data_IF_132375354593
#
_entry.id   IF_132375354593
#
_cell.length_a   1.000
_cell.length_b   1.000
_cell.length_c   1.000
_cell.angle_alpha   90.00
_cell.angle_beta   90.00
_cell.angle_gamma   90.00
#
_symmetry.space_group_name_H-M   'P 1'
#
loop_
_entity.id
_entity.type
_entity.pdbx_description
1 polymer ?
#
# COMPACT_ATOMS: atom_id res chain seq x y z
N UNK A 1 7.56 -28.35 -17.10
CA UNK A 1 8.44 -28.23 -16.42
C UNK A 1 9.45 -28.20 -16.99
N UNK A 2 10.06 -27.09 -17.17
CA UNK A 2 11.87 -27.05 -17.93
C UNK A 2 12.97 -27.50 -17.18
N UNK A 3 13.25 -28.08 -18.09
CA UNK A 3 14.77 -28.74 -17.65
C UNK A 3 14.68 -29.70 -15.57
N UNK A 4 13.20 -30.04 -15.98
CA UNK A 4 13.05 -30.79 -14.97
C UNK A 4 13.14 -30.24 -13.36
N UNK A 5 12.92 -28.99 -13.67
CA UNK A 5 12.88 -27.68 -12.48
C UNK A 5 11.81 -27.39 -11.95
N UNK A 6 11.22 -27.40 -11.04
CA UNK A 6 9.82 -27.00 -10.32
C UNK A 6 10.39 -25.31 -9.94
N UNK A 7 9.83 -24.16 -10.43
CA UNK A 7 10.19 -22.77 -10.17
C UNK A 7 9.30 -21.82 -9.68
N UNK A 8 9.09 -21.57 -7.97
CA UNK A 8 8.16 -20.17 -7.57
C UNK A 8 8.44 -19.41 -7.38
N UNK A 9 7.85 -18.34 -7.52
CA UNK A 9 7.81 -16.96 -7.31
C UNK A 9 6.89 -16.76 -6.51
N UNK A 10 7.77 -16.03 -4.97
CA UNK A 10 6.70 -15.99 -4.35
C UNK A 10 7.19 -14.00 -3.86
N UNK A 11 5.45 -13.29 -3.82
CA UNK A 11 5.53 -11.74 -3.09
C UNK A 11 5.10 -11.97 -1.84
N UNK A 12 6.27 -11.58 -0.60
CA UNK A 12 6.37 -11.73 0.51
C UNK A 12 6.32 -10.28 1.27
N UNK A 13 5.14 -10.00 1.38
CA UNK A 13 4.84 -8.86 2.86
C UNK A 13 5.18 -9.20 4.05
N UNK A 14 6.39 -8.38 5.31
CA UNK A 14 6.60 -8.12 5.91
C UNK A 14 6.72 -6.77 7.13
N UNK A 15 6.23 -6.79 8.12
CA UNK A 15 6.05 -5.86 9.03
C UNK A 15 7.08 -4.84 9.30
N UNK A 16 7.32 -3.57 9.33
CA UNK A 16 8.10 -3.15 9.98
C UNK A 16 9.03 -3.31 10.98
N UNK A 17 8.63 -4.31 11.78
CA UNK A 17 9.72 -4.66 13.16
C UNK A 17 10.43 -5.82 12.21
N UNK A 18 10.57 -6.09 11.19
CA UNK A 18 11.57 -7.20 10.29
C UNK A 18 12.66 -6.52 9.16
N UNK A 19 13.54 -6.81 9.32
CA UNK A 19 14.39 -6.86 7.95
C UNK A 19 14.25 -8.05 6.92
N UNK A 20 13.99 -7.28 5.96
CA UNK A 20 13.98 -8.60 4.48
C UNK A 20 14.97 -9.18 4.52
N UNK A 21 16.47 -8.54 4.85
CA UNK A 21 17.85 -9.74 4.81
C UNK A 21 17.30 -10.98 5.97
N UNK A 22 17.42 -10.49 7.24
CA UNK A 22 16.97 -11.46 7.89
C UNK A 22 15.87 -12.53 8.28
N UNK A 23 14.94 -12.11 7.12
CA UNK A 23 13.41 -12.72 6.95
C UNK A 23 14.01 -13.61 5.49
N UNK A 24 15.00 -13.29 4.68
CA UNK A 24 15.42 -14.10 3.65
C UNK A 24 16.42 -15.02 3.99
N UNK A 25 17.14 -14.93 5.12
CA UNK A 25 18.33 -15.78 5.35
C UNK A 25 17.56 -16.99 6.19
N UNK A 26 16.66 -16.99 6.78
CA UNK A 26 15.54 -18.09 7.71
C UNK A 26 14.87 -18.49 6.53
N UNK A 27 14.17 -18.14 5.54
CA UNK A 27 13.83 -19.02 4.48
C UNK A 27 14.66 -19.59 3.75
N UNK A 28 15.99 -19.16 2.99
CA UNK A 28 17.04 -19.89 2.54
C UNK A 28 17.90 -20.53 3.41
N UNK A 29 17.82 -20.98 4.73
CA UNK A 29 18.40 -21.65 5.33
C UNK A 29 17.23 -23.29 5.61
N UNK A 30 15.97 -22.72 5.59
CA UNK A 30 14.91 -23.85 5.53
C UNK A 30 14.89 -24.64 4.51
N UNK A 31 14.53 -23.62 3.48
CA UNK A 31 14.30 -24.34 2.03
C UNK A 31 15.59 -25.41 1.48
N UNK A 32 17.22 -24.91 1.87
CA UNK A 32 18.37 -25.72 1.82
C UNK A 32 17.94 -27.19 2.19
N UNK A 33 17.35 -27.31 3.54
CA UNK A 33 17.58 -28.41 4.03
C UNK A 33 16.21 -29.34 3.66
N UNK A 34 15.63 -28.74 2.72
CA UNK A 34 14.30 -29.28 1.81
C UNK A 34 15.33 -29.93 0.27
N UNK A 35 16.28 -29.29 0.48
CA UNK A 35 16.71 -29.92 -1.40
C UNK A 35 16.43 -28.44 -2.23
N UNK A 36 15.75 -27.44 -2.03
CA UNK A 36 15.61 -26.66 -2.86
C UNK A 36 16.61 -25.20 -2.13
N UNK A 37 16.27 -24.23 -3.68
CA UNK A 37 17.06 -23.28 -3.46
C UNK A 37 16.42 -21.96 -3.32
N UNK A 38 16.72 -21.09 -2.57
CA UNK A 38 15.86 -19.73 -2.64
C UNK A 38 16.85 -18.45 -3.46
N UNK A 39 16.26 -18.18 -4.32
CA UNK A 39 17.08 -16.74 -4.52
C UNK A 39 15.86 -15.04 -4.23
N UNK A 40 16.85 -14.32 -3.84
CA UNK A 40 16.60 -13.01 -3.56
C UNK A 40 16.43 -12.51 -4.58
N UNK A 41 15.36 -11.81 -5.37
CA UNK A 41 15.00 -10.54 -6.18
C UNK A 41 15.14 -9.57 -6.56
N UNK A 42 14.23 -9.23 -5.27
CA UNK A 42 13.78 -7.81 -4.80
C UNK A 42 13.52 -7.56 -3.65
N UNK A 43 14.12 -6.76 -2.66
CA UNK A 43 13.79 -6.70 -1.55
C UNK A 43 13.15 -4.86 -1.00
N UNK A 44 12.60 -4.28 -0.59
CA UNK A 44 12.22 -3.23 -0.65
C UNK A 44 11.89 -2.90 0.63
N UNK A 45 12.46 -2.51 1.51
CA UNK A 45 12.55 -1.84 2.84
C UNK A 45 10.73 -1.43 3.06
N UNK A 46 10.05 -1.78 4.49
CA UNK A 46 8.91 -1.20 4.62
C UNK A 46 9.03 0.16 5.27
N UNK A 47 8.41 1.18 5.29
CA UNK A 47 7.84 2.39 5.33
C UNK A 47 7.11 2.91 6.41
N UNK A 48 7.12 3.65 7.34
CA UNK A 48 6.36 3.96 8.09
C UNK A 48 6.84 5.22 9.05
N UNK A 49 5.60 6.02 8.95
CA UNK A 49 5.60 7.63 9.87
C UNK A 49 4.67 7.57 10.92
N UNK A 50 4.66 7.85 11.80
CA UNK A 50 4.18 8.21 12.91
C UNK A 50 2.56 9.46 12.86
N UNK A 51 1.54 8.89 13.17
CA UNK A 51 0.27 8.77 12.58
C UNK A 51 -0.14 10.72 13.54
N UNK A 52 0.93 11.32 13.93
CA UNK A 52 0.42 12.62 14.49
C UNK A 52 1.34 13.92 14.25
N UNK A 53 1.97 13.35 12.68
CA UNK A 53 2.66 14.17 12.07
C UNK A 53 1.64 15.66 11.57
N UNK A 54 2.41 16.44 10.88
CA UNK A 54 1.53 17.45 10.85
C UNK A 54 1.02 17.31 9.45
N UNK A 55 1.56 16.51 8.29
CA UNK A 55 0.97 16.41 7.23
C UNK A 55 -0.17 15.54 6.99
N UNK A 56 -0.04 14.62 7.63
CA UNK A 56 -0.95 13.36 7.99
C UNK A 56 -2.33 14.32 8.43
N UNK A 57 -2.11 14.68 9.56
CA UNK A 57 -3.38 15.96 10.63
C UNK A 57 -4.19 16.57 9.18
N UNK A 58 -3.50 17.47 8.28
CA UNK A 58 -3.50 17.79 7.10
C UNK A 58 -4.34 17.50 6.38
N UNK A 59 -4.06 16.09 5.75
CA UNK A 59 -4.47 15.22 4.50
C UNK A 59 -5.77 14.58 5.68
N UNK A 60 -5.59 14.27 6.78
CA UNK A 60 -6.79 13.91 7.09
C UNK A 60 -8.37 14.62 7.15
N UNK A 61 -7.51 15.76 7.81
CA UNK A 61 -9.13 17.03 7.68
C UNK A 61 -9.23 17.03 6.46
N UNK A 62 -8.36 17.38 5.38
CA UNK A 62 -9.17 17.43 4.10
C UNK A 62 -9.85 16.63 3.84
N UNK A 63 -9.59 15.39 3.86
CA UNK A 63 -10.24 14.30 3.85
C UNK A 63 -11.87 14.15 4.90
N UNK A 64 -11.29 14.79 6.24
CA UNK A 64 -12.77 14.33 6.96
C UNK A 64 -13.98 15.48 6.47
N UNK A 65 -13.28 16.87 5.96
CA UNK A 65 -13.65 18.01 5.82
C UNK A 65 -14.93 17.43 4.29
N UNK A 66 -14.24 16.89 3.57
CA UNK A 66 -14.99 16.48 2.14
C UNK A 66 -15.84 15.56 2.01
N UNK A 67 -15.70 14.09 3.19
CA UNK A 67 -16.81 13.15 3.63
C UNK A 67 -17.41 13.06 4.50
N UNK A 68 -17.40 14.08 5.47
CA UNK A 68 -17.99 14.21 6.81
C UNK A 68 -17.59 12.78 7.79
N UNK A 69 -16.55 12.38 7.14
CA UNK A 69 -16.27 11.38 8.26
C UNK A 69 -14.85 11.31 8.69
N UNK A 70 -14.53 10.76 10.27
CA UNK A 70 -13.40 10.97 10.84
C UNK A 70 -12.34 9.93 10.38
N UNK A 71 -11.34 10.17 9.45
CA UNK A 71 -10.26 9.17 8.93
C UNK A 71 -9.55 8.94 9.94
N UNK A 72 -9.22 7.64 9.67
CA UNK A 72 -8.03 7.06 10.91
C UNK A 72 -6.96 6.85 9.83
N UNK A 73 -6.06 6.99 9.74
CA UNK A 73 -4.44 6.43 9.75
C UNK A 73 -4.03 5.29 9.85
N UNK A 74 -3.35 4.42 8.86
CA UNK A 74 -3.06 2.83 8.99
C UNK A 74 -2.31 2.12 8.21
N UNK A 75 -1.60 1.16 8.40
CA UNK A 75 -0.40 0.37 7.70
C UNK A 75 -1.22 -0.65 6.55
N UNK A 76 -0.87 -0.57 5.58
CA UNK A 76 -1.27 -1.95 4.78
C UNK A 76 0.24 -2.24 3.72
N UNK A 77 -0.11 -4.01 3.55
CA UNK A 77 0.96 -4.59 3.33
C UNK A 77 1.03 -3.98 1.52
N UNK A 78 0.30 -3.24 0.97
CA UNK A 78 0.54 -2.54 -0.80
C UNK A 78 1.73 -1.75 -1.08
N UNK A 79 1.96 -2.05 -2.26
CA UNK A 79 3.68 -1.73 -2.91
C UNK A 79 2.82 -0.01 -3.67
N UNK A 80 3.39 0.81 -2.64
CA UNK A 80 3.23 2.13 -2.97
C UNK A 80 4.54 3.00 -3.07
N UNK A 81 4.81 4.02 -4.30
CA UNK A 81 5.52 5.67 -4.55
C UNK A 81 6.27 5.97 -3.04
N UNK A 82 5.76 5.84 -2.10
CA UNK A 82 6.17 6.08 -0.77
C UNK A 82 7.13 5.88 -0.36
N UNK A 83 7.26 4.50 -0.68
CA UNK A 83 8.91 3.60 -0.23
C UNK A 83 10.14 4.36 -0.58
N UNK A 84 10.11 5.48 -1.88
CA UNK A 84 11.06 5.55 -2.40
C UNK A 84 11.47 6.94 -1.82
N UNK A 85 10.26 7.55 -1.03
CA UNK A 85 10.99 9.62 -0.11
C UNK A 85 10.99 9.02 1.05
N UNK A 86 11.46 9.78 2.21
CA UNK A 86 11.94 9.84 3.09
C UNK A 86 10.90 10.27 3.94
N UNK A 87 10.33 11.60 3.15
CA UNK A 87 8.65 12.10 4.18
C UNK A 87 7.63 12.08 3.34
N UNK A 88 7.07 10.67 2.66
CA UNK A 88 5.97 10.15 2.01
C UNK A 88 5.44 9.62 2.92
N UNK A 89 3.81 9.74 2.42
CA UNK A 89 2.89 8.89 2.61
C UNK A 89 1.92 8.27 1.65
N UNK A 90 1.24 7.27 1.53
CA UNK A 90 0.24 6.95 0.50
C UNK A 90 -1.02 7.19 0.84
N UNK A 91 -1.44 8.49 0.18
CA UNK A 91 -3.08 8.97 0.63
C UNK A 91 -3.89 8.59 -0.54
N UNK A 92 -5.39 8.71 -0.66
CA UNK A 92 -5.81 7.97 -1.75
C UNK A 92 -7.10 7.69 -1.29
N UNK A 93 -7.89 6.79 -2.36
CA UNK A 93 -10.02 7.52 -2.08
C UNK A 93 -10.25 6.26 -2.19
N UNK A 94 -9.65 5.26 -1.01
CA UNK A 94 -10.36 3.70 -0.54
C UNK A 94 -11.92 4.98 0.52
N UNK A 95 -12.31 4.84 0.05
CA UNK A 95 -13.98 4.65 0.65
C UNK A 95 -14.87 3.52 0.91
N UNK A 96 -15.01 3.53 2.22
CA UNK A 96 -15.69 2.31 2.59
C UNK A 96 -17.19 2.55 1.90
N UNK A 97 -17.62 0.98 1.99
CA UNK A 97 -19.07 0.52 1.46
C UNK A 97 -19.36 1.23 0.20
N UNK A 98 -18.41 1.28 -0.86
CA UNK A 98 -18.86 1.62 -2.16
C UNK A 98 -18.97 0.46 -2.65
N UNK A 99 -20.07 0.23 -3.26
CA UNK A 99 -20.37 -1.30 -4.12
C UNK A 99 -20.02 -1.45 -5.23
N UNK A 100 -19.30 -2.70 -5.27
CA UNK A 100 -18.45 -3.07 -6.44
C UNK A 100 -19.65 -3.77 -7.05
N UNK A 101 -19.74 -3.44 -8.45
CA UNK A 101 -20.84 -3.48 -9.56
C UNK A 101 -21.02 -5.02 -10.11
N UNK A 102 -19.27 -5.70 -9.66
CA UNK A 102 -19.33 -6.55 -10.65
C UNK A 102 -19.37 -8.09 -9.72
N UNK A 103 -19.29 -9.31 -10.41
CA UNK A 103 -19.89 -10.39 -9.06
C UNK A 103 -18.40 -10.27 -8.63
N UNK A 104 -18.70 -11.54 -7.70
CA UNK A 104 -17.76 -11.80 -6.57
C UNK A 104 -16.03 -12.40 -7.14
N UNK A 105 -15.46 -11.89 -6.91
CA UNK A 105 -14.03 -12.03 -7.23
C UNK A 105 -13.82 -11.14 -9.20
N UNK A 106 -14.20 -10.49 -9.35
CA UNK A 106 -13.99 -9.08 -10.24
C UNK A 106 -13.96 -7.89 -9.50
N UNK A 107 -13.81 -6.67 -10.64
CA UNK A 107 -14.03 -5.26 -10.02
C UNK A 107 -13.25 -4.56 -9.22
N UNK A 108 -12.10 -5.61 -8.38
CA UNK A 108 -11.27 -5.43 -7.35
C UNK A 108 -10.24 -4.74 -8.05
N UNK A 109 -8.98 -4.18 -7.08
CA UNK A 109 -7.52 -4.09 -7.97
C UNK A 109 -6.72 -5.57 -7.96
N UNK A 110 -6.40 -4.98 -9.36
CA UNK A 110 -6.02 -6.65 -10.14
C UNK A 110 -6.41 -7.37 -10.17
N UNK A 111 -8.14 -7.41 -10.44
CA UNK A 111 -8.72 -8.28 -10.65
C UNK A 111 -9.66 -8.21 -12.03
N UNK A 112 -10.02 -9.38 -12.87
CA UNK A 112 -10.75 -9.28 -14.02
C UNK A 112 -12.01 -7.97 -13.72
N UNK A 113 -12.10 -7.16 -15.09
CA UNK A 113 -13.50 -6.16 -15.09
C UNK A 113 -13.20 -4.84 -13.96
N UNK A 114 -11.92 -4.77 -13.30
CA UNK A 114 -11.19 -3.47 -12.00
C UNK A 114 -12.14 -2.34 -13.34
N UNK A 115 -12.73 -1.87 -12.02
CA UNK A 115 -13.14 -0.94 -12.60
C UNK A 115 -13.57 0.07 -11.10
N UNK A 116 -13.74 1.27 -11.02
CA UNK A 116 -13.79 2.66 -10.00
C UNK A 116 -15.34 3.26 -10.23
N UNK A 117 -15.84 3.72 -8.91
CA UNK A 117 -16.63 4.73 -8.92
C UNK A 117 -16.38 6.25 -9.33
N UNK A 118 -17.46 6.78 -10.37
CA UNK A 118 -17.19 8.00 -11.00
C UNK A 118 -16.73 8.83 -9.81
N UNK A 119 -18.28 9.10 -9.59
CA UNK A 119 -18.67 9.77 -8.02
C UNK A 119 -17.20 9.91 -6.83
N UNK A 120 -17.09 8.86 -6.82
CA UNK A 120 -15.68 8.49 -5.78
C UNK A 120 -14.64 9.20 -6.42
N UNK A 121 -14.13 9.37 -7.75
CA UNK A 121 -12.91 9.89 -8.69
C UNK A 121 -13.37 11.41 -7.92
N UNK A 122 -14.36 11.98 -8.23
CA UNK A 122 -14.76 13.32 -8.07
C UNK A 122 -14.61 13.74 -6.64
N UNK A 123 -14.88 12.59 -5.80
CA UNK A 123 -15.10 12.94 -4.80
C UNK A 123 -12.97 13.06 -3.95
N UNK A 124 -12.40 12.14 -4.15
CA UNK A 124 -10.67 11.94 -4.39
C UNK A 124 -10.86 13.40 -5.38
N UNK A 125 -10.43 13.85 -6.09
CA UNK A 125 -9.79 15.11 -7.09
C UNK A 125 -10.07 16.22 -5.91
N UNK A 126 -11.42 16.28 -5.05
CA UNK A 126 -11.59 17.33 -4.26
C UNK A 126 -11.39 17.26 -2.70
N UNK A 127 -10.68 15.71 -2.49
CA UNK A 127 -9.87 15.87 -1.02
C UNK A 127 -8.61 16.21 -1.64
N UNK A 128 -8.17 15.92 -3.02
CA UNK A 128 -6.66 16.15 -3.27
C UNK A 128 -6.36 17.58 -3.45
N UNK A 129 -7.35 18.03 -4.11
CA UNK A 129 -6.87 19.98 -4.22
C UNK A 129 -7.19 20.39 -2.75
N UNK A 130 -7.99 19.79 -1.87
CA UNK A 130 -7.77 20.83 -0.51
C UNK A 130 -6.48 20.13 0.18
N UNK A 131 -5.83 19.11 -0.20
CA UNK A 131 -4.87 18.46 0.80
C UNK A 131 -3.46 19.16 0.15
N UNK A 132 -3.30 19.44 -1.29
CA UNK A 132 -2.31 20.09 -1.93
C UNK A 132 -1.93 21.49 -0.70
N UNK A 133 -3.13 22.22 -1.10
CA UNK A 133 -3.41 23.88 -0.68
C UNK A 133 -2.98 23.63 0.65
N UNK A 134 -3.26 22.88 1.58
CA UNK A 134 -3.38 22.31 3.10
C UNK A 134 -2.12 22.40 3.44
N UNK A 135 -1.42 21.72 2.62
CA UNK A 135 0.39 21.06 3.00
C UNK A 135 1.05 21.91 2.07
N UNK A 136 0.66 22.60 1.41
CA UNK A 136 1.50 24.33 0.67
C UNK A 136 1.83 25.10 1.96
N UNK A 137 0.53 25.08 2.89
CA UNK A 137 0.66 26.19 3.84
C UNK A 137 1.93 25.64 4.93
N UNK A 138 2.14 24.32 5.47
CA UNK A 138 2.76 24.10 5.98
C UNK A 138 4.28 24.78 5.65
N UNK A 139 4.71 24.82 6.61
CA UNK A 139 6.67 25.27 6.68
C UNK A 139 7.83 24.06 7.22
N UNK A 140 7.52 23.05 6.49
CA UNK A 140 7.97 22.03 6.71
C UNK A 140 9.48 21.52 6.16
#
# INVERSE_FOLDING_TARGET
MKDNVISLKLDIRYPVTFKGDELFAMMEKYVAEHGAKAVLRKNTSPVYKPADTAEIKTLLAAHDYVTGEKGVPYTIGGGTYAKHFENAVAFGPGFHGTPNPCPEGKGEEHMPDECNNIECMFKALKIYILSLIGLNELSL
#
